data_IF_277676996930
#
_entry.id   IF_277676996930
#
_cell.length_a   1.000
_cell.length_b   1.000
_cell.length_c   1.000
_cell.angle_alpha   90.00
_cell.angle_beta   90.00
_cell.angle_gamma   90.00
#
_symmetry.space_group_name_H-M   'P 1'
#
loop_
_entity.id
_entity.type
_entity.pdbx_description
1 polymer ?
#
# COMPACT_ATOMS: atom_id res chain seq x y z
N UNK A 1 17.62 2.97 -13.28
CA UNK A 1 17.27 1.37 -12.44
C UNK A 1 16.16 1.72 -11.81
N UNK A 2 14.83 1.20 -12.70
CA UNK A 2 13.69 1.69 -12.81
C UNK A 2 13.17 0.34 -11.81
N UNK A 3 12.63 0.70 -10.78
CA UNK A 3 11.78 -0.24 -9.72
C UNK A 3 10.89 -0.55 -10.27
N UNK A 4 11.03 -2.09 -10.47
CA UNK A 4 9.69 -2.91 -11.05
C UNK A 4 8.56 -2.92 -10.26
N UNK A 5 7.27 -2.58 -10.63
CA UNK A 5 5.79 -2.01 -9.49
C UNK A 5 6.10 -3.16 -8.64
N UNK A 6 6.06 -4.61 -9.27
CA UNK A 6 6.46 -5.78 -8.90
C UNK A 6 6.78 -5.64 -7.10
N UNK A 7 8.50 -5.38 -7.35
CA UNK A 7 8.89 -5.07 -5.83
C UNK A 7 8.62 -3.74 -4.97
N UNK A 8 8.41 -2.66 -5.68
CA UNK A 8 7.66 -1.49 -4.92
C UNK A 8 6.43 -2.56 -3.88
N UNK A 9 5.85 -3.23 -5.06
CA UNK A 9 4.08 -4.25 -4.29
C UNK A 9 5.31 -5.50 -3.06
N UNK A 10 6.00 -6.01 -3.48
CA UNK A 10 6.45 -7.10 -2.57
C UNK A 10 6.87 -6.24 -1.49
N UNK A 11 7.98 -5.00 -1.31
CA UNK A 11 8.01 -4.06 -0.52
C UNK A 11 7.25 -3.87 0.36
N UNK A 12 5.89 -3.36 0.08
CA UNK A 12 4.85 -3.10 0.74
C UNK A 12 4.35 -4.12 1.48
N UNK A 13 3.80 -5.09 1.11
CA UNK A 13 3.89 -6.12 1.65
C UNK A 13 4.79 -6.97 2.78
N UNK A 14 6.01 -6.79 2.68
CA UNK A 14 7.03 -7.47 3.40
C UNK A 14 6.90 -6.06 5.08
N UNK A 15 6.63 -4.37 4.61
CA UNK A 15 6.64 -3.74 5.51
C UNK A 15 5.34 -3.84 6.11
N UNK A 16 4.13 -4.35 5.69
CA UNK A 16 3.02 -4.52 6.40
C UNK A 16 3.15 -5.81 6.81
N UNK A 17 3.76 -6.74 6.38
CA UNK A 17 3.54 -7.99 7.66
C UNK A 17 4.55 -7.76 8.66
N UNK A 18 5.75 -7.03 8.44
CA UNK A 18 6.57 -7.16 9.29
C UNK A 18 5.99 -6.15 10.40
N UNK A 19 5.62 -5.18 10.28
CA UNK A 19 4.53 -4.59 11.08
C UNK A 19 3.39 -5.03 11.82
N UNK A 20 3.05 -6.44 11.59
CA UNK A 20 1.77 -6.99 12.21
C UNK A 20 2.51 -8.50 12.62
N UNK A 21 3.60 -8.39 13.14
CA UNK A 21 4.31 -9.61 13.59
C UNK A 21 3.07 -10.90 14.43
N UNK A 22 2.40 -11.43 13.85
CA UNK A 22 2.09 -13.04 14.38
C UNK A 22 0.86 -12.82 15.24
N UNK A 23 0.10 -12.21 15.99
CA UNK A 23 -0.83 -12.12 17.06
C UNK A 23 -1.71 -11.31 17.33
N UNK A 24 -2.00 -10.62 16.09
CA UNK A 24 -3.36 -9.72 16.78
C UNK A 24 -4.61 -10.24 15.04
N UNK A 25 -5.64 -10.82 16.10
CA UNK A 25 -7.19 -10.94 15.40
C UNK A 25 -7.17 -10.11 14.68
N UNK A 26 -7.23 -10.13 13.03
CA UNK A 26 -7.36 -8.91 11.94
C UNK A 26 -6.33 -8.96 11.02
N UNK A 27 -5.35 -9.31 10.92
CA UNK A 27 -4.11 -9.66 9.80
C UNK A 27 -4.74 -10.62 8.46
N UNK A 28 -5.37 -9.64 7.66
CA UNK A 28 -5.62 -9.94 5.96
C UNK A 28 -4.89 -10.13 5.36
N UNK A 29 -4.16 -11.04 4.71
CA UNK A 29 -3.04 -10.53 3.66
C UNK A 29 -3.87 -9.94 2.61
N UNK A 30 -2.79 -8.95 1.93
CA UNK A 30 -3.05 -8.30 0.82
C UNK A 30 -3.26 -9.39 -0.03
N UNK A 31 -4.19 -8.94 -0.70
CA UNK A 31 -5.02 -9.99 -1.70
C UNK A 31 -4.12 -9.42 -3.29
N UNK A 32 -4.53 -9.94 -4.47
CA UNK A 32 -3.42 -10.11 -5.72
C UNK A 32 -4.01 -8.54 -6.51
N UNK A 33 -5.23 -7.89 -5.92
CA UNK A 33 -5.75 -7.12 -6.13
C UNK A 33 -4.83 -5.35 -5.31
N UNK A 34 -3.81 -6.27 -5.03
CA UNK A 34 -2.66 -4.60 -4.46
C UNK A 34 -2.49 -4.33 -5.63
N UNK A 35 -2.55 -2.74 -5.90
CA UNK A 35 -2.42 -2.21 -7.38
C UNK A 35 -1.35 -0.90 -6.67
N UNK A 36 -0.52 -0.17 -7.85
CA UNK A 36 0.39 1.19 -7.90
C UNK A 36 -0.43 1.88 -8.42
N UNK A 37 -1.30 2.98 -7.60
CA UNK A 37 -2.00 4.32 -8.28
C UNK A 37 -1.07 5.67 -8.14
N UNK A 38 -1.11 6.15 -9.25
CA UNK A 38 -0.69 7.61 -9.07
C UNK A 38 -1.50 8.29 -8.80
N UNK A 39 -1.29 9.50 -7.94
CA UNK A 39 -2.10 10.53 -7.68
C UNK A 39 -1.59 11.81 -7.33
N UNK A 40 -1.97 12.99 -8.52
CA UNK A 40 -0.97 13.90 -8.08
C UNK A 40 0.52 13.82 -8.17
N UNK A 41 0.79 13.31 -9.31
CA UNK A 41 2.43 12.96 -9.24
C UNK A 41 3.22 12.45 -8.43
N UNK A 42 2.75 11.64 -7.27
CA UNK A 42 2.85 10.63 -6.18
C UNK A 42 2.22 9.23 -7.26
N UNK A 43 3.50 8.37 -6.62
CA UNK A 43 2.90 7.11 -6.86
C UNK A 43 2.58 6.45 -5.61
N UNK A 44 1.94 6.03 -5.55
CA UNK A 44 1.07 4.78 -4.20
C UNK A 44 0.83 3.43 -4.01
N UNK A 45 1.11 2.70 -3.61
CA UNK A 45 1.05 1.33 -3.11
C UNK A 45 -0.20 1.52 -2.35
N UNK A 46 -1.04 0.70 -3.05
CA UNK A 46 -2.37 0.50 -2.16
C UNK A 46 -2.85 -0.97 -2.14
N UNK A 47 -2.45 -1.30 -0.66
CA UNK A 47 -2.87 -2.88 -0.62
C UNK A 47 -4.03 -3.12 -0.13
N UNK A 48 -4.76 -3.83 -1.10
CA UNK A 48 -6.30 -4.31 -1.24
C UNK A 48 -6.49 -5.72 -0.87
N UNK A 49 -7.78 -5.86 0.02
CA UNK A 49 -7.99 -7.77 0.12
C UNK A 49 -9.36 -7.39 0.03
N UNK A 50 -10.16 -8.21 -0.25
CA UNK A 50 -11.48 -8.69 -0.82
C UNK A 50 -12.22 -7.43 -1.53
N UNK A 51 -12.02 -6.31 -1.95
CA UNK A 51 -12.40 -5.04 -2.04
C UNK A 51 -11.75 -3.64 -1.00
N UNK A 52 -11.69 -4.47 -0.12
CA UNK A 52 -11.25 -3.38 1.46
C UNK A 52 -10.02 -3.00 1.38
N UNK A 53 -9.70 -1.90 1.15
CA UNK A 53 -8.59 -1.38 1.05
C UNK A 53 -7.79 -1.59 2.92
N UNK A 54 -6.77 -2.48 2.64
CA UNK A 54 -5.82 -2.44 4.22
C UNK A 54 -4.69 -1.55 4.59
N UNK A 55 -4.34 -1.08 3.73
CA UNK A 55 -3.15 -0.06 3.88
C UNK A 55 -2.62 0.86 2.58
N UNK A 56 -1.99 1.78 2.46
CA UNK A 56 -1.70 2.67 1.62
C UNK A 56 -0.13 2.59 2.12
N UNK A 57 0.42 2.97 1.06
CA UNK A 57 2.31 3.37 1.24
C UNK A 57 2.16 4.34 -0.19
N UNK A 58 2.69 5.48 0.41
CA UNK A 58 3.07 6.16 -0.33
C UNK A 58 5.07 5.67 -1.21
N UNK A 59 5.08 5.92 -2.20
CA UNK A 59 6.29 5.41 -2.72
C UNK A 59 7.40 7.08 -3.17
N UNK A 60 8.27 7.16 -2.16
CA UNK A 60 9.21 8.00 -2.22
C UNK A 60 10.18 8.36 -3.35
N UNK A 61 10.97 9.29 -3.75
CA UNK A 61 12.01 9.39 -4.34
C UNK A 61 13.34 8.04 -3.81
N UNK A 62 13.98 7.09 -4.73
CA UNK A 62 14.93 6.30 -4.28
C UNK A 62 14.30 4.98 -4.02
N UNK A 63 13.22 4.89 -4.05
CA UNK A 63 12.26 3.41 -4.12
C UNK A 63 11.98 3.27 -2.66
N UNK A 64 12.07 4.02 -1.66
CA UNK A 64 11.66 3.99 -0.02
C UNK A 64 9.84 4.33 -0.17
N UNK A 65 9.28 3.46 0.78
CA UNK A 65 7.92 3.34 0.70
C UNK A 65 7.40 3.92 1.99
N UNK A 66 6.51 4.55 2.38
CA UNK A 66 6.47 5.23 3.51
C UNK A 66 4.42 4.79 3.74
N UNK A 67 4.10 4.38 5.18
CA UNK A 67 2.68 3.98 4.87
C UNK A 67 2.37 5.53 5.19
N UNK A 68 1.17 5.91 4.83
CA UNK A 68 0.07 7.18 5.13
C UNK A 68 -0.86 6.52 5.81
N UNK A 69 -1.62 7.27 6.83
CA UNK A 69 -2.61 7.20 7.23
C UNK A 69 -4.09 7.14 6.30
N UNK A 70 -4.76 6.65 6.78
CA UNK A 70 -5.96 7.03 5.93
C UNK A 70 -6.94 8.48 5.67
N UNK A 71 -6.68 9.35 7.01
CA UNK A 71 -6.55 10.43 6.84
C UNK A 71 -6.21 11.39 5.67
N UNK A 72 -4.88 10.63 5.59
CA UNK A 72 -3.81 11.32 4.46
C UNK A 72 -3.71 10.77 2.91
N UNK A 73 -5.07 10.35 3.09
CA UNK A 73 -4.95 9.11 1.38
C UNK A 73 -5.95 10.38 0.76
N UNK A 74 -5.02 10.80 -0.63
CA UNK A 74 -5.76 11.41 -1.55
C UNK A 74 -7.24 10.89 -2.25
N UNK A 75 -7.95 11.63 -1.90
CA UNK A 75 -9.13 11.71 -2.59
C UNK A 75 -9.36 10.79 -3.45
N UNK A 76 -10.09 9.89 -4.31
CA UNK A 76 -9.90 8.72 -5.14
C UNK A 76 -8.93 7.86 -4.88
N UNK A 77 -8.43 7.60 -3.43
CA UNK A 77 -7.49 6.36 -3.45
C UNK A 77 -8.25 5.44 -2.21
N UNK A 78 -9.11 5.99 -1.97
CA UNK A 78 -10.10 5.21 -0.87
C UNK A 78 -11.53 5.70 -0.11
N UNK A 79 -12.13 6.60 -0.92
CA UNK A 79 -13.39 7.33 -1.19
C UNK A 79 -14.54 6.44 -2.10
N UNK A 80 -14.84 5.50 -1.09
CA UNK A 80 -16.70 5.16 -1.56
C UNK A 80 -17.01 6.86 -0.87
N UNK A 81 -18.30 7.61 -1.78
CA UNK A 81 -18.89 8.51 -1.13
C UNK A 81 -19.41 8.16 -0.23
#
# INVERSE_FOLDING_TARGET
MQLDETELVKRAITAYCRGRSVVRQGFQKPGEDSAIEKHDGKSYVVLRNAGRVLAVYRVLSGGRIRRIEFDELPVGLGGIP
#
